data_IF_432823413870
#
_entry.id   IF_432823413870
#
_cell.length_a   1.000
_cell.length_b   1.000
_cell.length_c   1.000
_cell.angle_alpha   90.00
_cell.angle_beta   90.00
_cell.angle_gamma   90.00
#
_symmetry.space_group_name_H-M   'P 1'
#
loop_
_entity.id
_entity.type
_entity.pdbx_description
1 polymer ?
#
# COMPACT_ATOMS: atom_id res chain seq x y z
N UNK A 1 11.47 -18.26 -10.96
CA UNK A 1 12.79 -17.34 -11.26
C UNK A 1 12.40 -16.54 -12.59
N UNK A 2 12.15 -15.45 -12.74
CA UNK A 2 11.39 -14.91 -14.08
C UNK A 2 13.29 -14.45 -15.04
N UNK A 3 12.80 -14.34 -15.96
CA UNK A 3 13.73 -13.86 -16.82
C UNK A 3 12.96 -12.48 -17.16
N UNK A 4 14.94 -11.44 -17.22
CA UNK A 4 14.61 -9.97 -18.03
C UNK A 4 15.41 -9.98 -19.01
N UNK A 5 15.04 -8.87 -19.32
CA UNK A 5 15.69 -7.85 -20.91
C UNK A 5 15.24 -6.62 -20.45
N UNK A 6 16.82 -5.88 -20.69
CA UNK A 6 17.12 -4.57 -21.00
C UNK A 6 17.13 -4.39 -22.17
N UNK A 7 16.54 -3.64 -23.08
CA UNK A 7 17.31 -3.21 -24.08
C UNK A 7 17.23 -1.65 -24.42
N UNK A 8 18.72 -0.85 -24.47
CA UNK A 8 18.67 0.46 -24.65
C UNK A 8 17.86 0.60 -26.09
N UNK A 9 17.07 1.45 -25.89
CA UNK A 9 16.91 2.35 -27.29
C UNK A 9 17.37 3.43 -27.70
N UNK A 10 17.61 4.41 -26.43
CA UNK A 10 18.57 5.69 -26.81
C UNK A 10 19.53 6.01 -25.35
N UNK A 11 20.51 6.43 -25.32
CA UNK A 11 21.67 6.63 -24.76
C UNK A 11 22.52 7.87 -24.87
N UNK A 12 22.73 8.69 -24.11
CA UNK A 12 23.89 10.34 -24.35
C UNK A 12 24.63 10.13 -23.16
N UNK A 13 24.44 9.37 -22.36
CA UNK A 13 25.21 9.56 -20.95
C UNK A 13 24.28 10.61 -19.96
N UNK A 14 23.32 11.48 -20.12
CA UNK A 14 22.50 12.11 -19.34
C UNK A 14 21.00 11.59 -18.97
N UNK A 15 20.79 10.98 -20.69
CA UNK A 15 18.97 10.42 -20.85
C UNK A 15 19.56 9.22 -20.88
N UNK A 16 19.11 8.20 -20.27
CA UNK A 16 18.92 6.82 -20.67
C UNK A 16 17.42 6.48 -21.18
N UNK A 17 16.70 5.70 -22.20
CA UNK A 17 16.13 5.54 -22.25
C UNK A 17 15.92 3.91 -22.91
N UNK A 18 15.49 3.37 -22.16
CA UNK A 18 15.53 1.48 -22.15
C UNK A 18 14.01 0.65 -22.72
N UNK A 19 13.60 -0.51 -22.99
CA UNK A 19 12.79 -0.98 -22.84
C UNK A 19 13.03 -2.39 -21.76
N UNK A 20 12.53 -2.57 -20.55
CA UNK A 20 12.48 -3.70 -19.69
C UNK A 20 11.65 -4.65 -20.06
N UNK A 21 11.77 -5.97 -20.59
CA UNK A 21 10.74 -7.58 -20.51
C UNK A 21 11.06 -8.10 -19.57
N UNK A 22 10.31 -8.53 -18.94
CA UNK A 22 10.57 -9.22 -18.00
C UNK A 22 9.20 -10.73 -18.32
N UNK A 23 9.90 -11.87 -18.01
CA UNK A 23 8.59 -12.94 -18.70
C UNK A 23 8.58 -14.46 -18.10
N UNK A 24 8.44 -14.94 -17.80
CA UNK A 24 7.89 -16.34 -17.41
C UNK A 24 8.76 -17.27 -18.08
N UNK A 25 9.90 -18.04 -17.69
CA UNK A 25 10.82 -18.87 -18.29
C UNK A 25 9.72 -20.56 -18.21
N UNK A 26 8.93 -20.47 -17.44
CA UNK A 26 8.33 -21.81 -17.15
C UNK A 26 6.87 -22.26 -18.03
N UNK A 27 6.78 -21.42 -18.73
CA UNK A 27 5.51 -22.29 -19.99
C UNK A 27 6.61 -22.40 -21.41
N UNK A 28 6.38 -23.27 -22.07
CA UNK A 28 6.60 -23.80 -23.20
C UNK A 28 6.73 -22.95 -24.27
N UNK A 29 6.04 -21.63 -23.83
CA UNK A 29 6.03 -20.48 -24.79
C UNK A 29 6.92 -19.63 -23.59
N UNK A 30 7.50 -18.58 -23.91
CA UNK A 30 7.78 -17.57 -22.91
C UNK A 30 6.88 -16.78 -23.20
N UNK A 31 6.09 -16.16 -21.34
CA UNK A 31 5.24 -15.28 -21.75
C UNK A 31 5.60 -14.02 -21.68
N UNK A 32 5.55 -13.02 -21.86
CA UNK A 32 5.42 -11.51 -21.12
C UNK A 32 4.49 -11.47 -20.23
N UNK A 33 5.32 -10.98 -18.80
CA UNK A 33 4.87 -10.84 -17.99
C UNK A 33 4.66 -9.20 -17.73
N UNK A 34 5.40 -8.47 -17.51
CA UNK A 34 5.54 -7.22 -17.49
C UNK A 34 6.74 -6.79 -19.13
N UNK A 35 6.43 -5.32 -18.98
CA UNK A 35 7.00 -4.72 -20.81
C UNK A 35 6.42 -2.92 -20.21
N UNK A 36 8.48 -2.26 -19.98
CA UNK A 36 8.53 -1.25 -19.29
C UNK A 36 8.93 -0.53 -20.54
N UNK A 37 8.88 0.84 -20.68
CA UNK A 37 9.43 1.86 -21.38
C UNK A 37 10.37 2.63 -19.89
N UNK A 38 11.44 2.50 -19.89
CA UNK A 38 12.60 2.88 -18.75
C UNK A 38 12.86 4.00 -19.31
N UNK A 39 12.73 5.46 -18.36
CA UNK A 39 13.53 6.79 -18.44
C UNK A 39 14.23 7.13 -17.40
N UNK A 40 15.39 7.28 -17.86
CA UNK A 40 16.60 7.12 -16.47
C UNK A 40 17.05 8.58 -17.01
N UNK A 41 17.02 9.45 -16.19
CA UNK A 41 18.02 11.23 -16.19
C UNK A 41 19.16 11.36 -15.13
N UNK A 42 19.94 12.31 -15.53
CA UNK A 42 21.19 12.79 -14.93
C UNK A 42 20.80 13.17 -13.74
N UNK A 43 22.09 13.80 -12.67
CA UNK A 43 22.10 14.75 -11.24
C UNK A 43 21.47 16.33 -11.84
N UNK A 44 20.92 16.48 -13.03
CA UNK A 44 20.78 17.93 -13.14
C UNK A 44 19.48 18.06 -13.77
N UNK A 45 18.68 18.93 -13.33
CA UNK A 45 17.61 19.71 -13.69
C UNK A 45 16.88 19.46 -14.64
N UNK A 46 15.76 18.53 -14.95
CA UNK A 46 14.86 17.71 -16.19
C UNK A 46 14.24 18.31 -16.07
N UNK A 47 12.77 18.37 -17.42
CA UNK A 47 11.82 18.52 -18.06
C UNK A 47 11.31 17.55 -18.86
N UNK A 48 11.14 16.36 -18.45
CA UNK A 48 9.98 15.22 -18.76
C UNK A 48 8.24 15.78 -19.05
N UNK A 49 7.73 16.05 -20.54
CA UNK A 49 6.58 15.76 -20.79
C UNK A 49 6.01 14.39 -21.56
N UNK A 50 5.43 13.20 -20.86
CA UNK A 50 4.68 12.73 -21.77
C UNK A 50 2.97 13.23 -22.01
N UNK A 51 3.03 12.80 -23.50
CA UNK A 51 1.36 12.75 -24.04
C UNK A 51 1.24 11.73 -25.39
N UNK A 52 0.22 11.20 -25.53
CA UNK A 52 -0.36 10.78 -26.41
C UNK A 52 -0.06 11.40 -27.72
N UNK A 53 0.57 10.48 -28.79
CA UNK A 53 0.66 10.56 -29.95
C UNK A 53 0.37 10.53 -31.15
N UNK A 54 -0.31 10.57 -32.67
CA UNK A 54 -0.73 9.97 -33.23
C UNK A 54 -0.35 8.78 -33.97
N UNK A 55 -0.99 7.14 -34.18
CA UNK A 55 -0.56 6.15 -34.24
C UNK A 55 -0.78 5.19 -33.27
N UNK A 56 -0.71 5.14 -32.17
CA UNK A 56 -1.01 4.85 -30.72
C UNK A 56 0.67 4.38 -30.46
N UNK A 57 1.13 6.19 -30.27
CA UNK A 57 2.40 6.28 -29.79
C UNK A 57 2.51 7.33 -28.63
N UNK A 58 3.26 7.16 -28.00
CA UNK A 58 3.81 8.52 -26.78
C UNK A 58 4.65 9.78 -27.77
N UNK A 59 4.70 10.88 -27.35
CA UNK A 59 5.55 11.73 -27.52
C UNK A 59 5.67 12.14 -25.83
N UNK A 60 7.48 11.81 -25.88
CA UNK A 60 7.98 12.08 -24.79
C UNK A 60 9.52 13.32 -24.92
N UNK A 61 8.70 14.45 -24.56
CA UNK A 61 9.93 15.80 -24.45
C UNK A 61 10.58 15.59 -23.50
N UNK A 62 12.18 15.30 -23.41
CA UNK A 62 13.04 15.03 -22.34
C UNK A 62 13.88 16.72 -23.02
N UNK A 63 13.68 17.48 -21.83
CA UNK A 63 14.62 18.95 -21.95
C UNK A 63 14.74 19.42 -23.39
N UNK A 64 12.99 19.86 -23.64
CA UNK A 64 12.70 19.97 -25.36
C UNK A 64 13.42 19.20 -26.64
N UNK A 65 13.59 18.34 -26.56
CA UNK A 65 13.72 17.16 -27.26
C UNK A 65 13.25 15.83 -27.11
N UNK A 66 12.42 15.82 -28.66
CA UNK A 66 11.17 14.92 -28.57
C UNK A 66 11.61 13.49 -29.29
N UNK A 67 10.83 12.83 -28.07
CA UNK A 67 11.53 10.86 -28.94
C UNK A 67 9.74 10.26 -28.93
N UNK A 68 9.98 9.23 -30.05
CA UNK A 68 8.48 8.84 -29.90
C UNK A 68 8.69 7.26 -29.84
N UNK A 69 7.50 6.52 -29.09
CA UNK A 69 7.48 4.85 -28.69
C UNK A 69 5.96 4.62 -29.29
N UNK A 70 6.07 3.50 -29.66
CA UNK A 70 4.76 2.64 -29.68
C UNK A 70 4.04 2.18 -27.78
N UNK A 71 3.24 2.49 -28.03
CA UNK A 71 2.47 2.33 -26.65
C UNK A 71 1.93 0.57 -26.60
N UNK A 72 1.49 -0.01 -28.06
CA UNK A 72 0.98 -1.59 -28.04
C UNK A 72 2.17 -1.99 -28.71
N UNK A 73 3.15 -3.27 -27.81
CA UNK A 73 3.91 -3.96 -28.62
C UNK A 73 3.08 -5.01 -28.97
N UNK A 74 3.90 -6.35 -30.40
CA UNK A 74 3.12 -6.65 -30.82
C UNK A 74 2.77 -8.18 -30.13
N UNK A 75 2.94 -8.28 -29.07
CA UNK A 75 2.64 -9.56 -28.22
C UNK A 75 2.97 -8.81 -26.95
N UNK A 76 2.26 -9.44 -26.20
CA UNK A 76 2.31 -9.28 -24.60
C UNK A 76 1.30 -8.37 -24.08
N UNK A 77 1.84 -7.86 -22.46
CA UNK A 77 0.99 -6.89 -21.58
C UNK A 77 1.23 -5.37 -22.13
N UNK A 78 0.19 -4.81 -22.22
CA UNK A 78 0.50 -2.79 -22.85
C UNK A 78 1.83 -2.64 -21.78
N UNK A 79 2.26 -1.63 -22.77
CA UNK A 79 3.76 -0.73 -21.86
C UNK A 79 2.84 -0.01 -20.74
N UNK A 80 3.98 0.17 -19.61
CA UNK A 80 4.47 0.99 -18.39
C UNK A 80 5.38 1.70 -18.51
N UNK A 81 5.35 2.78 -17.54
CA UNK A 81 6.15 3.64 -17.88
C UNK A 81 6.86 3.53 -16.47
N UNK A 82 8.24 3.84 -16.42
CA UNK A 82 9.09 3.77 -15.52
C UNK A 82 10.36 5.08 -15.34
N UNK A 83 10.07 5.67 -15.05
CA UNK A 83 11.12 7.20 -15.02
C UNK A 83 11.42 7.13 -13.67
N UNK A 84 12.77 8.25 -13.76
CA UNK A 84 13.66 8.08 -12.44
C UNK A 84 14.87 9.19 -12.71
N UNK A 85 14.36 10.23 -12.36
CA UNK A 85 15.06 11.67 -12.94
C UNK A 85 16.56 11.76 -11.65
N UNK A 86 16.44 11.31 -10.67
CA UNK A 86 18.09 11.40 -10.09
C UNK A 86 17.87 12.51 -8.54
N UNK A 87 18.64 13.47 -9.98
CA UNK A 87 18.92 14.31 -8.73
C UNK A 87 19.11 15.75 -9.64
N UNK A 88 18.80 17.10 -8.94
CA UNK A 88 18.32 18.26 -9.32
C UNK A 88 16.98 18.34 -9.58
N UNK A 89 16.37 19.57 -9.47
CA UNK A 89 14.88 20.20 -9.21
C UNK A 89 14.30 19.73 -10.95
N UNK A 90 13.57 18.70 -10.98
CA UNK A 90 13.07 17.89 -11.81
C UNK A 90 11.27 17.98 -12.14
N UNK A 91 11.13 18.19 -13.30
CA UNK A 91 9.47 18.05 -13.98
C UNK A 91 9.10 17.21 -15.31
N UNK A 92 8.08 16.47 -14.35
CA UNK A 92 7.71 15.46 -14.85
C UNK A 92 6.42 15.19 -14.76
N UNK A 93 6.14 15.41 -16.09
CA UNK A 93 4.16 16.18 -16.29
C UNK A 93 3.86 14.62 -17.33
N UNK A 94 2.97 13.92 -17.00
CA UNK A 94 2.20 12.91 -18.02
C UNK A 94 0.90 13.69 -17.95
N UNK A 95 0.26 13.46 -19.09
CA UNK A 95 -1.03 14.36 -19.98
C UNK A 95 -2.04 13.31 -19.14
N UNK A 96 -3.56 14.04 -19.10
CA UNK A 96 -4.36 13.37 -18.00
C UNK A 96 -4.99 11.98 -18.83
N UNK A 97 -4.36 12.37 -19.87
CA UNK A 97 -5.11 11.20 -21.64
C UNK A 97 -4.48 10.14 -21.55
N UNK A 98 -3.21 9.79 -20.87
CA UNK A 98 -2.40 8.99 -20.85
C UNK A 98 -2.28 7.98 -20.07
N UNK A 99 -3.22 7.01 -20.47
CA UNK A 99 -3.80 5.92 -19.10
C UNK A 99 -2.86 4.44 -19.12
N UNK A 100 -1.50 4.90 -19.70
CA UNK A 100 -0.97 3.75 -19.30
C UNK A 100 -0.10 3.52 -17.91
N UNK A 101 -0.29 2.63 -17.18
CA UNK A 101 0.54 3.01 -15.52
C UNK A 101 1.94 3.05 -15.99
N UNK A 102 1.85 3.80 -14.70
CA UNK A 102 3.60 4.69 -14.63
C UNK A 102 4.15 4.75 -13.46
N UNK A 103 5.32 4.45 -12.64
CA UNK A 103 5.94 4.56 -11.74
C UNK A 103 6.80 6.10 -11.96
N UNK A 104 7.22 7.12 -11.29
CA UNK A 104 7.84 8.09 -11.25
C UNK A 104 8.92 8.62 -10.17
N UNK A 105 9.90 8.16 -9.96
CA UNK A 105 10.52 8.73 -8.89
C UNK A 105 11.78 10.23 -9.44
N UNK A 106 11.35 11.13 -8.00
CA UNK A 106 12.03 12.35 -8.07
C UNK A 106 13.34 12.44 -7.89
N UNK A 107 13.68 11.57 -6.77
CA UNK A 107 15.24 11.28 -6.45
C UNK A 107 15.51 12.29 -5.19
N UNK A 108 16.85 13.48 -5.39
CA UNK A 108 16.50 14.51 -4.83
C UNK A 108 16.82 16.19 -5.81
N UNK A 109 16.55 16.55 -4.76
CA UNK A 109 15.98 18.05 -4.74
C UNK A 109 14.95 18.17 -4.66
N UNK A 110 14.09 19.44 -4.83
CA UNK A 110 12.50 20.11 -4.94
C UNK A 110 12.26 19.79 -6.14
N UNK A 111 11.11 18.70 -6.51
CA UNK A 111 10.60 17.82 -7.74
C UNK A 111 9.50 18.33 -7.79
N UNK A 112 8.73 18.31 -9.14
CA UNK A 112 7.24 18.49 -9.47
C UNK A 112 6.72 17.32 -10.72
N UNK A 113 6.16 16.38 -9.92
CA UNK A 113 5.58 15.46 -10.56
C UNK A 113 4.45 15.30 -10.55
N UNK A 114 3.80 15.51 -12.01
CA UNK A 114 2.30 14.96 -12.63
C UNK A 114 1.91 13.66 -13.21
N UNK A 115 1.14 12.84 -12.49
CA UNK A 115 0.18 11.42 -13.26
C UNK A 115 -0.98 12.07 -14.16
N UNK A 116 -0.60 11.14 -15.04
CA UNK A 116 -1.60 10.89 -15.99
C UNK A 116 -3.08 10.29 -15.29
N UNK A 117 -3.75 10.00 -16.70
CA UNK A 117 -5.21 8.96 -16.57
C UNK A 117 -4.78 7.32 -15.88
N UNK A 118 -3.63 7.19 -16.57
CA UNK A 118 -3.60 5.37 -15.64
C UNK A 118 -3.52 5.52 -13.98
N UNK A 119 -3.07 3.68 -13.66
CA UNK A 119 -2.47 3.86 -12.52
C UNK A 119 -1.61 4.35 -12.35
N UNK A 120 -0.59 4.87 -11.34
CA UNK A 120 0.11 5.64 -11.04
C UNK A 120 0.90 5.44 -9.84
N UNK A 121 2.15 5.42 -9.56
CA UNK A 121 2.78 5.44 -8.05
C UNK A 121 3.89 6.51 -8.61
N UNK A 122 3.47 7.69 -7.65
CA UNK A 122 4.42 9.10 -7.62
C UNK A 122 5.84 8.67 -6.15
N UNK A 123 6.88 8.95 -6.00
CA UNK A 123 7.75 9.26 -5.24
C UNK A 123 8.47 10.25 -5.13
N UNK A 124 8.26 11.46 -4.03
CA UNK A 124 9.27 12.53 -4.16
C UNK A 124 10.73 12.31 -3.93
N UNK A 125 10.94 11.76 -2.80
CA UNK A 125 12.39 11.18 -2.77
C UNK A 125 12.77 12.04 -1.45
N UNK A 126 13.49 13.09 -1.72
CA UNK A 126 14.71 14.12 -0.93
C UNK A 126 14.20 15.55 -1.62
N UNK A 127 13.53 16.16 -0.36
CA UNK A 127 13.24 17.43 -1.12
C UNK A 127 12.20 17.97 -0.62
N UNK A 128 11.66 19.25 -1.15
CA UNK A 128 10.17 19.79 -0.78
C UNK A 128 9.56 19.71 -2.44
N UNK A 129 8.81 18.22 -2.40
CA UNK A 129 8.13 17.68 -3.57
C UNK A 129 7.02 18.48 -3.82
N UNK A 130 5.90 18.41 -5.02
CA UNK A 130 4.97 18.70 -5.62
C UNK A 130 4.23 17.56 -6.25
N UNK A 131 3.76 16.61 -5.54
CA UNK A 131 3.29 15.61 -6.29
C UNK A 131 1.75 15.85 -6.78
N UNK A 132 1.23 15.34 -7.78
CA UNK A 132 -0.72 15.51 -8.33
C UNK A 132 -0.44 14.12 -9.03
N UNK A 133 -1.18 13.59 -7.77
CA UNK A 133 -2.13 12.35 -8.79
C UNK A 133 -3.06 12.59 -9.82
N UNK A 134 -3.55 12.00 -10.33
CA UNK A 134 -4.56 12.08 -12.12
C UNK A 134 -5.95 11.63 -11.13
N UNK A 135 -6.33 11.10 -12.46
CA UNK A 135 -7.65 10.17 -12.88
C UNK A 135 -7.70 9.09 -12.84
N UNK A 136 -6.79 8.04 -12.41
CA UNK A 136 -6.66 6.70 -12.31
C UNK A 136 -6.45 6.24 -11.19
N UNK A 137 -6.55 5.28 -10.60
CA UNK A 137 -5.86 5.08 -8.91
C UNK A 137 -4.38 5.21 -9.08
N UNK A 138 -4.09 5.67 -7.59
CA UNK A 138 -2.98 6.47 -7.38
C UNK A 138 -2.28 6.24 -6.19
N UNK A 139 -0.83 6.09 -5.94
CA UNK A 139 -0.11 6.16 -5.35
C UNK A 139 0.67 7.32 -4.91
N UNK A 140 1.18 8.26 -3.55
CA UNK A 140 1.87 8.80 -3.64
C UNK A 140 2.56 8.92 -2.70
N UNK A 141 4.15 9.42 -2.72
CA UNK A 141 5.04 8.75 -1.47
C UNK A 141 5.88 9.96 -1.37
N UNK A 142 5.66 11.21 -0.08
CA UNK A 142 6.41 12.63 0.08
C UNK A 142 7.99 11.93 -0.10
N UNK A 143 8.47 11.01 1.04
CA UNK A 143 9.34 10.72 1.58
C UNK A 143 10.33 11.41 2.77
N UNK A 144 10.93 12.35 2.82
CA UNK A 144 11.73 12.96 3.33
C UNK A 144 11.80 14.79 3.15
N UNK A 145 11.58 15.32 3.97
CA UNK A 145 11.39 17.08 4.18
C UNK A 145 9.92 17.17 3.18
N UNK A 146 9.44 18.70 3.54
CA UNK A 146 7.92 18.88 3.49
C UNK A 146 7.40 19.25 2.20
N UNK A 147 6.58 18.29 2.11
CA UNK A 147 5.77 17.92 1.04
C UNK A 147 4.46 18.54 0.81
N UNK A 148 4.14 18.50 -1.10
CA UNK A 148 2.66 18.82 -1.09
C UNK A 148 2.66 17.81 -2.15
N UNK A 149 1.61 16.86 -1.70
CA UNK A 149 0.38 15.82 -2.26
C UNK A 149 -0.51 16.32 -2.52
N UNK A 150 -1.18 15.91 -4.01
CA UNK A 150 -2.67 15.75 -4.41
C UNK A 150 -3.04 15.07 -5.51
N UNK A 151 -3.93 14.55 -4.75
CA UNK A 151 -4.71 13.21 -4.76
C UNK A 151 -6.01 13.11 -6.18
N UNK A 152 -5.62 14.10 -6.66
CA UNK A 152 -6.26 14.44 -7.73
C UNK A 152 -7.57 14.03 -8.11
N UNK A 153 -8.29 13.18 -9.06
CA UNK A 153 -9.93 12.78 -9.56
C UNK A 153 -10.41 11.45 -9.11
N UNK A 154 -8.76 10.35 -9.30
CA UNK A 154 -9.04 9.24 -9.32
C UNK A 154 -9.25 9.00 -7.88
N UNK A 155 -9.43 7.33 -7.13
CA UNK A 155 -8.98 7.23 -6.03
C UNK A 155 -7.25 6.96 -5.33
N UNK A 156 -7.07 7.27 -4.26
CA UNK A 156 -5.49 7.73 -4.20
C UNK A 156 -5.14 7.37 -2.88
N UNK A 157 -4.15 6.58 -2.60
CA UNK A 157 -3.28 6.59 -1.01
C UNK A 157 -2.16 7.63 -1.30
N UNK A 158 -1.93 7.99 -0.39
CA UNK A 158 -0.45 9.41 -0.23
C UNK A 158 0.13 9.22 1.64
N UNK A 159 0.84 9.42 1.28
CA UNK A 159 2.00 9.36 2.57
C UNK A 159 2.77 10.56 2.74
N UNK A 160 2.77 11.17 3.27
CA UNK A 160 3.83 12.32 3.63
C UNK A 160 5.08 12.00 4.30
N UNK A 161 5.19 10.95 5.07
CA UNK A 161 6.05 10.44 5.65
C UNK A 161 6.90 11.59 6.62
N UNK A 162 8.19 11.66 6.25
CA UNK A 162 9.03 12.39 7.34
C UNK A 162 9.40 14.35 6.89
N UNK A 163 8.03 14.94 7.53
CA UNK A 163 8.56 16.53 7.30
C UNK A 163 6.88 17.03 7.40
N UNK A 164 7.08 18.31 7.11
CA UNK A 164 5.60 19.06 7.69
C UNK A 164 4.95 19.08 6.00
N UNK A 165 3.90 18.03 6.10
CA UNK A 165 3.63 17.54 4.83
C UNK A 165 2.31 18.60 4.41
N UNK A 166 1.66 18.65 3.03
CA UNK A 166 0.60 19.30 2.59
C UNK A 166 -0.16 17.81 1.90
N UNK A 167 -1.26 17.66 2.44
CA UNK A 167 -2.13 16.16 1.53
C UNK A 167 -3.42 17.11 1.41
N UNK A 168 -3.45 16.90 0.03
CA UNK A 168 -4.74 17.08 -0.15
C UNK A 168 -5.57 15.98 -1.39
N UNK A 169 -6.58 15.62 -0.03
CA UNK A 169 -7.25 14.44 -1.16
C UNK A 169 -8.04 14.74 -2.62
N UNK A 170 -8.37 16.15 -2.67
CA UNK A 170 -8.52 16.54 -4.25
C UNK A 170 -9.94 15.94 -4.51
N UNK A 171 -10.76 16.63 -5.82
CA UNK A 171 -12.22 16.38 -6.13
C UNK A 171 -12.10 15.58 -7.08
N UNK A 172 -12.82 14.71 -7.22
CA UNK A 172 -13.49 13.17 -7.83
C UNK A 172 -15.14 13.46 -7.51
N UNK A 173 -15.68 12.32 -8.53
CA UNK A 173 -16.68 11.59 -8.11
C UNK A 173 -17.25 11.32 -6.75
N UNK A 174 -18.65 11.44 -6.42
CA UNK A 174 -19.31 10.98 -5.04
C UNK A 174 -18.42 9.10 -4.59
N UNK A 175 -18.23 8.40 -5.18
CA UNK A 175 -17.54 7.35 -5.35
C UNK A 175 -16.64 7.62 -4.78
N UNK A 176 -15.32 8.44 -5.31
CA UNK A 176 -13.99 8.32 -4.62
C UNK A 176 -13.56 8.16 -3.37
N UNK A 177 -12.85 7.56 -3.38
CA UNK A 177 -11.65 6.92 -1.77
C UNK A 177 -10.40 7.57 -1.81
N UNK A 178 -9.89 8.50 -0.52
CA UNK A 178 -9.08 8.37 -0.64
C UNK A 178 -8.45 8.38 0.52
N UNK A 179 -7.20 7.79 1.09
CA UNK A 179 -6.01 7.05 2.20
C UNK A 179 -5.20 8.44 2.57
N UNK A 180 -4.98 9.00 3.45
CA UNK A 180 -3.86 9.94 3.56
C UNK A 180 -3.36 9.46 5.02
N UNK A 181 -1.69 9.78 5.39
CA UNK A 181 -1.29 9.16 6.20
C UNK A 181 -0.10 11.04 6.53
N UNK A 182 -0.12 11.69 7.34
CA UNK A 182 0.90 12.69 7.18
C UNK A 182 2.15 11.92 7.68
N UNK A 183 2.11 10.90 8.68
CA UNK A 183 3.10 10.49 9.12
C UNK A 183 4.47 10.99 10.33
N UNK A 184 5.24 11.72 10.37
CA UNK A 184 6.02 12.12 11.14
C UNK A 184 5.84 13.88 11.11
N UNK A 185 6.15 14.55 12.27
CA UNK A 185 6.16 16.26 12.56
C UNK A 185 4.78 16.97 11.72
N UNK A 186 4.21 17.80 11.80
CA UNK A 186 3.30 18.81 12.11
C UNK A 186 2.66 18.82 10.40
N UNK A 187 1.71 17.93 10.78
CA UNK A 187 0.89 17.95 8.92
C UNK A 187 -0.26 18.78 8.99
N UNK A 188 -0.59 19.05 7.51
CA UNK A 188 -2.22 19.47 7.16
C UNK A 188 -2.68 18.27 5.74
N UNK A 189 -3.72 18.13 6.63
CA UNK A 189 -4.72 17.16 5.85
C UNK A 189 -6.09 17.32 5.40
N UNK A 190 -6.09 17.79 3.91
CA UNK A 190 -7.63 18.36 3.55
C UNK A 190 -8.21 17.13 2.78
N UNK A 191 -9.07 16.83 3.29
CA UNK A 191 -10.02 15.34 2.80
C UNK A 191 -10.53 15.46 1.44
N UNK A 192 -10.85 16.59 0.56
CA UNK A 192 -11.03 16.74 -0.74
C UNK A 192 -12.47 16.16 -0.52
N UNK A 193 -13.00 15.90 -1.90
CA UNK A 193 -14.58 15.49 -1.82
C UNK A 193 -14.60 14.00 -1.98
N UNK A 194 -15.72 13.12 -1.64
CA UNK A 194 -16.14 11.54 -1.92
C UNK A 194 -15.07 10.97 -0.06
N UNK A 195 -15.33 9.96 0.48
CA UNK A 195 -14.94 9.37 1.08
C UNK A 195 -13.07 9.02 1.86
N UNK A 196 -12.69 9.93 2.69
CA UNK A 196 -11.59 9.67 3.39
C UNK A 196 -11.39 9.32 4.24
N UNK A 197 -10.27 8.41 4.59
CA UNK A 197 -9.33 8.24 5.58
C UNK A 197 -8.24 8.83 5.80
N UNK A 198 -8.09 9.90 6.83
CA UNK A 198 -7.07 10.84 7.06
C UNK A 198 -6.63 10.46 8.85
N UNK A 199 -4.94 10.07 8.50
CA UNK A 199 -4.32 9.47 9.68
C UNK A 199 -3.43 10.86 10.33
N UNK A 200 -3.62 11.35 11.30
CA UNK A 200 -1.96 12.35 11.38
C UNK A 200 -0.55 12.01 11.34
N UNK A 201 -1.19 10.75 12.17
CA UNK A 201 0.73 10.36 12.80
C UNK A 201 0.87 10.83 13.60
N UNK A 202 2.32 11.25 14.07
CA UNK A 202 2.91 11.95 15.05
C UNK A 202 3.35 13.61 14.80
N UNK A 203 2.05 14.26 15.57
CA UNK A 203 2.54 15.20 15.41
C UNK A 203 1.35 16.48 15.85
N UNK A 204 1.22 17.92 15.64
CA UNK A 204 0.43 18.28 15.80
C UNK A 204 -0.34 18.85 14.58
N UNK A 205 -1.35 17.67 14.27
CA UNK A 205 -2.06 17.52 13.26
C UNK A 205 -3.17 18.94 12.76
N UNK A 206 -3.12 19.55 11.67
CA UNK A 206 -4.63 19.97 11.06
C UNK A 206 -5.02 19.28 9.90
N UNK A 207 -6.48 18.74 10.46
CA UNK A 207 -7.61 18.14 9.28
C UNK A 207 -8.59 19.72 8.99
N UNK A 208 -8.91 19.58 7.70
CA UNK A 208 -9.93 20.06 6.99
C UNK A 208 -11.04 18.74 6.33
N UNK A 209 -12.00 19.19 6.89
CA UNK A 209 -13.23 18.31 6.29
C UNK A 209 -13.97 18.89 4.82
N UNK A 210 -13.80 18.55 4.29
CA UNK A 210 -14.76 18.59 2.83
C UNK A 210 -15.45 17.63 2.08
N UNK A 211 -14.91 16.18 2.82
CA UNK A 211 -15.97 15.42 2.01
C UNK A 211 -16.89 14.36 3.42
N UNK A 212 -17.22 13.09 3.26
CA UNK A 212 -17.26 12.10 4.59
C UNK A 212 -16.13 11.44 4.66
N UNK A 213 -15.88 12.05 6.16
CA UNK A 213 -14.44 11.42 6.62
C UNK A 213 -14.28 11.09 8.24
N UNK A 214 -13.19 9.93 7.88
CA UNK A 214 -13.11 9.08 9.20
C UNK A 214 -11.34 10.03 9.31
N UNK A 215 -11.66 10.83 10.39
CA UNK A 215 -10.34 11.14 11.20
C UNK A 215 -9.57 10.35 12.47
N UNK A 216 -8.27 10.01 11.96
CA UNK A 216 -7.25 8.98 13.09
C UNK A 216 -6.51 10.44 13.29
N UNK A 217 -6.31 11.04 14.82
CA UNK A 217 -5.92 12.52 15.48
C UNK A 217 -4.20 11.74 15.16
N UNK A 218 -4.01 10.54 15.53
CA UNK A 218 -2.52 10.47 15.81
C UNK A 218 -1.98 10.96 17.54
N UNK A 219 -0.56 10.96 17.57
CA UNK A 219 -0.09 11.76 18.38
C UNK A 219 -0.67 12.90 18.84
N UNK A 220 0.48 13.61 19.59
CA UNK A 220 0.68 15.22 19.91
C UNK A 220 -1.11 16.00 19.82
N UNK A 221 -1.10 17.25 20.13
CA UNK A 221 -2.37 18.23 20.29
C UNK A 221 -3.17 18.73 18.52
N UNK A 222 -4.04 17.71 18.42
CA UNK A 222 -4.31 18.17 16.96
C UNK A 222 -5.69 19.13 16.89
N UNK A 223 -6.00 19.58 15.95
CA UNK A 223 -7.06 20.36 15.36
C UNK A 223 -8.41 20.13 14.12
N UNK A 224 -9.16 19.55 14.54
CA UNK A 224 -10.26 19.28 13.10
C UNK A 224 -11.28 19.99 13.00
N UNK A 225 -10.89 20.92 11.50
CA UNK A 225 -11.63 21.87 11.18
C UNK A 225 -12.97 21.62 10.10
N UNK A 226 -14.00 22.15 10.48
CA UNK A 226 -15.34 21.77 9.13
C UNK A 226 -15.70 20.18 9.10
N UNK A 227 -15.85 19.48 10.21
CA UNK A 227 -16.19 18.09 10.63
C UNK A 227 -17.74 18.25 9.82
N UNK A 228 -18.44 17.14 9.75
CA UNK A 228 -19.67 17.42 9.18
C UNK A 228 -20.26 16.05 9.96
N UNK A 229 -21.77 15.88 9.70
CA UNK A 229 -22.63 14.80 10.00
C UNK A 229 -21.95 13.99 8.90
N UNK A 230 -22.10 12.68 9.83
CA UNK A 230 -21.79 11.22 9.31
C UNK A 230 -19.94 11.21 9.79
N UNK A 231 -19.31 11.96 9.40
CA UNK A 231 -17.89 11.90 9.96
C UNK A 231 -17.70 11.20 11.44
N UNK A 232 -16.21 10.17 11.26
CA UNK A 232 -16.10 9.61 12.45
C UNK A 232 -14.20 9.83 12.70
N UNK A 233 -14.40 10.18 14.38
CA UNK A 233 -13.26 11.41 14.59
C UNK A 233 -12.62 9.73 16.04
N UNK A 234 -11.44 9.52 15.76
CA UNK A 234 -10.78 8.73 16.62
C UNK A 234 -9.98 9.70 17.07
N UNK A 235 -9.79 10.17 18.48
CA UNK A 235 -9.25 11.38 18.83
C UNK A 235 -9.09 11.20 20.07
N UNK A 236 -7.85 12.02 20.62
CA UNK A 236 -7.36 12.08 21.82
C UNK A 236 -7.78 13.33 23.03
N UNK A 237 -7.68 12.89 24.29
CA UNK A 237 -8.32 13.86 24.77
C UNK A 237 -7.01 14.96 24.92
N UNK A 238 -7.70 16.38 24.14
CA UNK A 238 -6.69 17.33 23.75
C UNK A 238 -6.66 18.10 22.76
N UNK A 239 -7.09 17.24 21.75
CA UNK A 239 -7.51 17.36 20.18
C UNK A 239 -8.49 18.67 20.49
N UNK A 240 -8.18 19.65 19.67
CA UNK A 240 -9.67 20.60 19.25
C UNK A 240 -10.76 20.44 18.02
N UNK A 241 -11.92 20.32 18.14
CA UNK A 241 -12.51 19.83 16.81
C UNK A 241 -13.66 20.74 17.38
N UNK A 242 -14.08 21.31 15.78
CA UNK A 242 -15.87 21.50 16.41
C UNK A 242 -16.67 20.18 16.18
N UNK A 243 -17.47 20.31 17.32
CA UNK A 243 -18.62 18.95 16.97
C UNK A 243 -19.49 19.43 16.53
N UNK A 244 -19.38 18.87 14.49
CA UNK A 244 -20.77 18.83 14.29
C UNK A 244 -22.05 17.88 14.47
N UNK A 245 -23.39 18.33 14.48
CA UNK A 245 -24.20 17.41 14.60
C UNK A 245 -24.52 16.37 14.51
N UNK A 246 -24.53 15.17 14.99
CA UNK A 246 -24.41 13.74 14.24
C UNK A 246 -23.12 13.51 13.45
N UNK A 247 -21.82 13.83 14.03
CA UNK A 247 -20.45 13.52 13.72
C UNK A 247 -20.22 12.04 14.93
N UNK A 248 -19.65 11.11 14.89
CA UNK A 248 -18.86 10.02 15.62
C UNK A 248 -18.05 10.84 16.14
N UNK A 249 -17.25 10.42 17.77
CA UNK A 249 -16.62 10.54 18.38
C UNK A 249 -16.30 9.52 19.35
N UNK A 250 -15.00 8.97 19.02
CA UNK A 250 -14.54 7.88 20.27
C UNK A 250 -13.00 8.46 20.02
N UNK A 251 -13.09 8.53 22.13
CA UNK A 251 -11.48 8.55 22.46
C UNK A 251 -10.84 7.76 22.27
N UNK A 252 -9.93 7.80 21.72
CA UNK A 252 -8.44 6.43 21.49
C UNK A 252 -7.67 7.30 22.59
N UNK A 253 -7.02 6.51 23.74
CA UNK A 253 -6.24 6.87 24.48
C UNK A 253 -4.57 5.84 23.85
N UNK A 254 -3.86 7.02 24.22
CA UNK A 254 -2.35 6.59 23.56
C UNK A 254 -1.84 5.05 24.08
N UNK A 255 -1.49 4.34 23.13
CA UNK A 255 -1.07 2.98 23.44
C UNK A 255 0.38 2.86 22.83
N UNK A 256 1.04 1.97 23.30
CA UNK A 256 2.59 1.35 23.02
C UNK A 256 2.30 0.29 22.61
N UNK A 257 1.21 -0.49 22.38
CA UNK A 257 1.21 -1.95 21.91
C UNK A 257 1.81 -1.87 20.91
N UNK A 258 1.96 -3.29 20.36
CA UNK A 258 3.06 -3.87 18.97
C UNK A 258 4.53 -3.55 19.52
N UNK A 259 5.00 -2.98 20.51
CA UNK A 259 6.20 -2.93 20.13
C UNK A 259 7.27 -4.11 21.47
N UNK A 260 6.50 -5.23 21.46
CA UNK A 260 7.38 -6.44 21.73
C UNK A 260 6.49 -7.40 21.02
N UNK A 261 5.64 -7.70 19.76
CA UNK A 261 4.90 -8.23 19.55
C UNK A 261 5.85 -8.56 17.74
N UNK A 262 6.37 -7.85 17.26
CA UNK A 262 7.13 -7.42 15.92
C UNK A 262 8.54 -7.30 16.20
N UNK A 263 9.13 -7.75 14.88
CA UNK A 263 10.91 -7.21 14.73
C UNK A 263 10.90 -6.87 13.29
N UNK A 264 10.86 -5.91 13.00
CA UNK A 264 11.60 -5.62 10.97
C UNK A 264 12.92 -6.20 10.76
N UNK A 265 12.69 -6.60 9.28
CA UNK A 265 13.88 -7.36 9.01
C UNK A 265 14.19 -6.47 8.00
N UNK A 266 15.53 -6.44 7.51
CA UNK A 266 16.32 -5.70 6.85
C UNK A 266 16.13 -6.56 5.06
N UNK A 267 15.93 -6.51 4.23
CA UNK A 267 16.23 -6.68 2.31
C UNK A 267 18.03 -6.30 2.50
N UNK A 268 18.50 -7.48 2.50
CA UNK A 268 20.29 -7.08 1.78
C UNK A 268 21.24 -6.87 0.67
N UNK A 269 19.74 -7.11 -0.34
CA UNK A 269 19.78 -6.73 -1.80
C UNK A 269 19.06 -5.03 -1.58
N UNK A 270 18.33 -4.24 -0.84
CA UNK A 270 18.25 -3.16 -0.88
C UNK A 270 19.59 -2.24 -0.33
N UNK A 271 19.36 -0.86 -0.61
CA UNK A 271 20.32 0.18 -0.29
C UNK A 271 19.68 0.23 0.76
N UNK A 272 20.59 1.47 2.13
CA UNK A 272 20.48 1.98 3.26
C UNK A 272 19.00 2.55 3.29
N UNK A 273 19.31 3.66 2.09
CA UNK A 273 17.62 4.21 2.50
C UNK A 273 16.80 3.52 2.06
N UNK A 274 16.27 2.66 1.00
CA UNK A 274 15.27 1.75 1.04
C UNK A 274 15.18 0.97 2.14
N UNK A 275 15.71 0.69 3.13
CA UNK A 275 15.48 -0.21 3.94
C UNK A 275 15.08 1.03 5.41
N UNK A 276 16.04 2.33 5.23
CA UNK A 276 15.11 3.60 5.98
C UNK A 276 13.64 4.04 5.71
N UNK A 277 13.21 3.90 4.32
CA UNK A 277 12.24 4.12 4.11
C UNK A 277 11.34 2.89 4.58
N UNK A 278 11.55 1.84 4.01
CA UNK A 278 10.85 0.95 4.44
C UNK A 278 10.61 0.58 6.27
N UNK A 279 11.48 0.99 7.31
CA UNK A 279 11.72 1.19 7.99
C UNK A 279 10.81 2.08 8.60
N UNK A 280 10.14 3.24 8.27
CA UNK A 280 9.51 4.55 8.46
C UNK A 280 8.20 3.81 8.12
N UNK A 281 7.54 3.44 6.95
CA UNK A 281 6.68 3.12 6.60
C UNK A 281 5.94 1.66 7.47
N UNK A 282 6.91 0.76 7.68
CA UNK A 282 6.10 0.15 8.62
C UNK A 282 5.68 0.52 9.92
N UNK A 283 6.61 1.77 11.00
CA UNK A 283 6.03 2.81 11.84
C UNK A 283 5.09 3.60 11.80
N UNK A 284 4.67 3.74 10.49
CA UNK A 284 3.63 4.58 10.20
C UNK A 284 2.13 3.66 10.05
N UNK A 285 2.40 2.79 9.59
CA UNK A 285 1.10 1.84 9.31
C UNK A 285 1.18 1.33 11.27
N UNK A 286 2.16 0.76 12.02
CA UNK A 286 1.51 0.71 13.49
C UNK A 286 1.11 1.97 14.31
N UNK A 287 1.47 2.87 13.81
CA UNK A 287 0.86 4.31 14.57
C UNK A 287 -0.20 4.27 14.33
N UNK A 288 -0.91 4.43 13.13
CA UNK A 288 -2.40 4.16 12.36
C UNK A 288 -3.25 3.11 13.17
N UNK A 289 -2.25 2.03 13.42
CA UNK A 289 -3.04 1.02 14.22
C UNK A 289 -2.81 1.23 16.27
N UNK A 290 -2.06 2.48 16.19
CA UNK A 290 -2.09 2.53 17.95
C UNK A 290 -2.94 3.38 17.55
N UNK A 291 -3.55 4.43 16.82
CA UNK A 291 -4.43 5.45 16.39
C UNK A 291 -5.91 4.44 16.33
N UNK A 292 -5.93 3.75 16.42
CA UNK A 292 -7.47 2.82 15.86
C UNK A 292 -7.84 1.82 16.75
N UNK A 293 -8.92 1.78 17.30
CA UNK A 293 -9.37 0.77 19.04
C UNK A 293 -9.21 -0.56 18.30
N UNK A 294 -9.57 -0.80 17.15
CA UNK A 294 -9.37 -2.05 16.22
C UNK A 294 -8.01 -2.60 16.20
N UNK A 295 -7.21 -1.76 15.72
CA UNK A 295 -5.63 -2.07 15.95
C UNK A 295 -4.96 -1.50 17.09
N UNK A 296 -5.52 -1.17 18.64
CA UNK A 296 -5.06 -1.19 19.83
C UNK A 296 -4.82 -2.77 20.01
N UNK A 297 -6.29 -3.28 19.81
CA UNK A 297 -6.74 -4.65 20.33
C UNK A 297 -6.06 -5.49 19.65
N UNK A 298 -5.93 -5.73 18.54
CA UNK A 298 -4.95 -6.25 17.55
C UNK A 298 -3.19 -6.47 17.89
N UNK A 299 -2.86 -5.33 18.15
CA UNK A 299 -1.27 -4.80 18.50
C UNK A 299 -0.98 -5.78 19.84
N UNK A 300 -1.96 -5.29 21.05
CA UNK A 300 -1.95 -5.80 22.08
C UNK A 300 -1.95 -6.91 22.35
N UNK A 301 -2.99 -7.85 21.51
CA UNK A 301 -3.06 -9.16 21.47
C UNK A 301 -1.66 -10.01 20.66
N UNK A 302 -1.17 -9.15 20.24
CA UNK A 302 -0.09 -9.86 19.30
C UNK A 302 1.51 -9.60 20.35
N UNK A 303 1.49 -8.40 21.26
CA UNK A 303 2.35 -8.37 22.21
C UNK A 303 1.78 -9.55 23.18
N UNK A 304 0.92 -9.91 23.67
CA UNK A 304 0.66 -11.16 24.82
C UNK A 304 1.11 -12.35 24.27
N UNK A 305 0.76 -12.38 22.62
CA UNK A 305 0.74 -13.93 22.03
C UNK A 305 3.03 -13.71 22.28
N UNK A 306 3.54 -12.99 21.74
CA UNK A 306 4.69 -13.32 21.96
C UNK A 306 5.43 -13.54 22.66
N UNK A 307 5.10 -13.19 23.41
CA UNK A 307 5.56 -13.49 25.60
C UNK A 307 5.17 -15.19 25.15
N UNK A 308 3.76 -15.61 25.23
CA UNK A 308 3.13 -17.06 24.92
C UNK A 308 3.95 -18.01 24.38
N UNK A 309 4.32 -17.69 23.19
CA UNK A 309 5.19 -18.76 22.23
C UNK A 309 6.54 -18.21 22.12
N UNK A 310 7.39 -17.42 23.32
CA UNK A 310 8.50 -17.20 23.05
C UNK A 310 9.14 -16.90 22.00
N UNK A 311 8.28 -15.86 20.67
CA UNK A 311 8.93 -15.80 19.28
C UNK A 311 7.73 -14.74 19.13
N UNK A 312 8.41 -14.04 18.15
CA UNK A 312 7.94 -12.46 17.42
C UNK A 312 7.24 -13.31 15.99
N UNK A 313 6.36 -12.23 15.29
CA UNK A 313 6.35 -11.99 14.26
C UNK A 313 7.44 -11.31 13.85
N UNK A 314 8.19 -11.38 12.34
CA UNK A 314 8.86 -10.77 11.48
C UNK A 314 7.90 -10.42 10.56
N UNK A 315 8.74 -8.43 10.30
CA UNK A 315 8.27 -8.00 9.07
C UNK A 315 9.14 -7.54 8.29
N UNK A 316 8.92 -8.30 6.88
CA UNK A 316 10.04 -8.03 6.07
C UNK A 316 9.72 -7.57 4.90
N UNK A 317 10.79 -6.46 4.14
CA UNK A 317 10.33 -5.81 2.60
C UNK A 317 9.84 -7.13 1.70
N UNK A 318 8.85 -6.96 1.11
CA UNK A 318 8.88 -7.09 -0.42
C UNK A 318 8.27 -6.54 -1.82
N UNK A 319 9.25 -6.23 -2.78
CA UNK A 319 8.51 -5.65 -4.22
C UNK A 319 7.97 -6.35 -4.89
N UNK A 320 8.32 -7.46 -5.14
CA UNK A 320 7.23 -8.05 -5.95
C UNK A 320 6.58 -9.34 -5.83
N UNK A 321 5.18 -9.35 -6.19
CA UNK A 321 4.15 -10.29 -6.07
C UNK A 321 3.71 -10.25 -4.83
N UNK A 322 3.67 -9.31 -3.89
CA UNK A 322 2.85 -8.47 -3.36
C UNK A 322 2.48 -8.94 -1.68
N UNK A 323 1.84 -7.98 -0.86
CA UNK A 323 2.26 -8.89 0.85
C UNK A 323 1.79 -10.43 0.60
N UNK A 324 2.39 -10.86 1.91
CA UNK A 324 1.97 -12.44 2.12
C UNK A 324 2.47 -12.66 3.86
N UNK A 325 1.55 -13.89 3.56
CA UNK A 325 2.23 -14.38 5.15
C UNK A 325 2.83 -15.11 4.85
N UNK A 326 4.06 -15.98 5.98
CA UNK A 326 4.73 -17.24 6.03
C UNK A 326 4.89 -17.67 7.25
N UNK A 327 4.01 -18.83 7.54
CA UNK A 327 3.88 -19.74 8.60
C UNK A 327 5.51 -19.98 9.05
N UNK A 328 5.75 -19.78 10.25
CA UNK A 328 7.23 -20.77 10.47
C UNK A 328 7.12 -20.93 12.01
N UNK A 329 7.90 -21.57 12.65
CA UNK A 329 8.47 -22.34 14.21
C UNK A 329 9.24 -23.25 13.88
N UNK A 330 10.15 -22.67 15.11
CA UNK A 330 11.15 -23.06 16.23
C UNK A 330 11.24 -25.29 15.82
N UNK A 331 10.24 -25.64 15.94
CA UNK A 331 9.95 -27.50 15.24
C UNK A 331 9.94 -27.75 14.60
N UNK A 332 9.85 -27.01 13.43
CA UNK A 332 10.52 -27.35 11.53
C UNK A 332 11.44 -27.30 11.65
N UNK A 333 12.43 -27.34 12.28
CA UNK A 333 14.33 -26.88 12.01
C UNK A 333 14.88 -28.32 12.49
N UNK A 334 13.76 -28.89 13.36
CA UNK A 334 14.25 -30.29 13.85
C UNK A 334 13.98 -31.59 13.25
N UNK A 335 12.93 -31.15 11.68
CA UNK A 335 12.41 -32.06 10.77
C UNK A 335 13.44 -32.59 10.30
N UNK A 336 13.32 -34.10 9.75
CA UNK A 336 14.48 -34.13 7.98
C UNK A 336 13.40 -34.23 7.35
N UNK A 337 14.38 -34.14 5.94
CA UNK A 337 13.53 -33.95 4.84
C UNK A 337 12.38 -34.43 4.15
N UNK A 338 12.12 -36.44 4.71
CA UNK A 338 11.27 -36.63 4.07
C UNK A 338 9.99 -36.35 5.32
N UNK A 339 10.25 -35.52 6.77
CA UNK A 339 8.87 -35.53 7.22
C UNK A 339 8.56 -33.96 6.93
N UNK A 340 9.59 -33.51 6.85
CA UNK A 340 8.99 -32.06 6.12
C UNK A 340 8.11 -32.07 5.07
N UNK A 341 8.50 -33.07 4.22
CA UNK A 341 7.72 -33.14 2.74
C UNK A 341 6.22 -33.88 3.01
N UNK A 342 5.88 -34.59 4.09
CA UNK A 342 5.00 -35.25 4.66
C UNK A 342 3.91 -34.28 6.13
N UNK A 343 4.32 -32.79 6.18
CA UNK A 343 3.46 -31.74 7.23
C UNK A 343 1.90 -32.36 6.55
N UNK A 344 1.39 -32.40 7.90
CA UNK A 344 0.28 -32.17 7.93
C UNK A 344 -0.19 -30.87 8.38
N UNK A 345 -1.57 -30.08 7.58
CA UNK A 345 -1.67 -28.83 8.13
C UNK A 345 -1.85 -28.58 9.40
N UNK A 346 -2.03 -29.55 10.39
CA UNK A 346 -1.82 -29.54 11.77
C UNK A 346 -0.34 -28.45 12.16
N UNK A 347 0.54 -29.38 11.72
CA UNK A 347 2.13 -29.22 11.39
C UNK A 347 2.04 -27.85 11.22
N UNK A 348 1.34 -26.86 10.73
CA UNK A 348 1.55 -25.81 10.29
C UNK A 348 0.36 -24.81 10.27
N UNK A 349 0.10 -25.16 11.53
CA UNK A 349 -1.28 -24.02 12.20
C UNK A 349 -2.23 -24.40 11.78
N UNK A 350 -3.18 -24.99 10.91
CA UNK A 350 -4.15 -25.55 10.70
C UNK A 350 -5.09 -26.30 11.73
N UNK A 351 -6.43 -25.98 11.83
CA UNK A 351 -6.81 -26.25 12.61
C UNK A 351 -7.44 -28.00 12.20
N UNK A 352 -7.57 -28.73 13.69
CA UNK A 352 -7.73 -30.21 13.22
C UNK A 352 -9.05 -30.39 14.25
N UNK A 353 -10.77 -30.58 13.89
CA UNK A 353 -11.75 -30.94 14.43
C UNK A 353 -11.86 -30.18 15.16
N UNK A 354 -11.88 -28.78 15.48
CA UNK A 354 -11.67 -28.17 16.15
C UNK A 354 -10.59 -27.72 17.44
N UNK A 355 -9.79 -28.19 16.97
CA UNK A 355 -8.01 -28.17 18.06
C UNK A 355 -7.43 -27.62 17.57
N UNK A 356 -6.66 -26.01 18.17
CA UNK A 356 -5.43 -25.38 17.20
C UNK A 356 -4.14 -26.29 17.21
N UNK A 357 -3.59 -26.30 15.51
CA UNK A 357 -2.75 -27.11 15.14
C UNK A 357 -1.28 -26.03 15.64
N UNK A 358 -0.11 -26.24 15.56
CA UNK A 358 1.15 -26.19 15.88
C UNK A 358 1.22 -24.24 15.75
N UNK A 359 1.63 -23.67 16.61
CA UNK A 359 1.53 -21.99 16.74
C UNK A 359 3.27 -22.03 16.22
N UNK A 360 3.34 -21.04 15.22
CA UNK A 360 4.01 -19.73 14.75
C UNK A 360 4.87 -19.02 16.47
N UNK A 361 6.20 -19.30 15.88
CA UNK A 361 7.05 -18.31 16.68
C UNK A 361 7.87 -17.71 16.14
N UNK A 362 8.12 -17.90 14.76
CA UNK A 362 8.77 -16.99 13.57
C UNK A 362 8.20 -16.73 12.82
N UNK A 363 7.17 -16.65 12.60
CA UNK A 363 6.53 -16.17 11.21
C UNK A 363 6.92 -14.57 10.56
N UNK A 364 6.47 -14.88 9.06
CA UNK A 364 6.90 -14.08 8.75
C UNK A 364 5.78 -12.84 7.61
N UNK A 365 5.53 -11.64 7.80
CA UNK A 365 4.88 -10.78 7.08
C UNK A 365 5.77 -10.66 5.71
N UNK A 366 5.73 -10.62 4.50
CA UNK A 366 6.04 -9.84 3.58
C UNK A 366 5.32 -8.87 2.95
N UNK A 367 5.66 -7.51 3.26
CA UNK A 367 5.01 -6.29 3.48
C UNK A 367 5.38 -5.53 2.04
N UNK A 368 4.77 -5.34 1.06
CA UNK A 368 5.01 -4.31 0.38
C UNK A 368 4.03 -2.02 0.52
N UNK A 369 4.81 -1.97 1.05
CA UNK A 369 4.07 -0.54 1.71
C UNK A 369 3.81 0.47 0.41
N UNK A 370 4.11 0.11 -0.81
CA UNK A 370 3.17 0.86 -1.85
C UNK A 370 2.01 -0.05 -2.57
N UNK A 371 1.74 -1.23 -2.30
CA UNK A 371 0.34 -1.72 -2.39
C UNK A 371 -0.78 -1.45 -1.95
N UNK A 372 -1.03 -0.75 -3.46
CA UNK A 372 -2.78 -0.17 -3.02
C UNK A 372 -3.31 -1.10 -3.89
N UNK A 373 -4.79 -1.66 -3.42
CA UNK A 373 -5.64 -2.53 -4.75
C UNK A 373 -6.97 -2.03 -4.38
N UNK A 374 -7.66 -2.01 -5.58
CA UNK A 374 -8.89 -1.84 -5.87
C UNK A 374 -9.43 -2.65 -6.76
N UNK A 375 -11.12 -3.11 -6.39
CA UNK A 375 -11.86 -3.90 -6.96
C UNK A 375 -12.14 -3.09 -8.53
N UNK A 376 -12.83 -4.20 -9.60
CA UNK A 376 -12.90 -4.03 -10.83
C UNK A 376 -14.21 -2.81 -11.01
N UNK A 377 -14.62 -2.48 -9.98
CA UNK A 377 -15.90 -1.31 -10.13
C UNK A 377 -15.07 0.01 -9.81
N UNK A 378 -14.16 0.19 -9.52
CA UNK A 378 -13.44 1.44 -8.68
C UNK A 378 -13.92 1.85 -7.57
N UNK A 379 -14.98 0.79 -7.24
CA UNK A 379 -15.50 1.41 -5.52
C UNK A 379 -14.97 0.60 -4.03
N UNK A 380 -13.76 0.53 -4.73
CA UNK A 380 -13.08 -0.03 -3.05
C UNK A 380 -11.79 0.20 -3.16
N UNK A 381 -11.28 0.83 -2.52
CA UNK A 381 -9.83 1.15 -2.36
C UNK A 381 -9.20 0.40 -1.10
N UNK A 382 -8.42 -0.47 -1.30
CA UNK A 382 -7.14 -0.68 -0.39
C UNK A 382 -6.07 -0.59 -0.19
N UNK A 383 -6.02 0.25 0.35
CA UNK A 383 -4.75 1.39 1.03
C UNK A 383 -3.61 0.11 1.68
N UNK A 384 -2.48 0.50 1.51
CA UNK A 384 -1.29 -0.17 1.77
C UNK A 384 -1.78 -1.04 3.41
N UNK A 385 -2.54 -0.05 4.57
CA UNK A 385 -2.61 -0.71 5.32
C UNK A 385 -3.57 -1.37 5.87
N UNK A 386 -4.69 -1.48 4.99
CA UNK A 386 -5.75 -2.74 4.83
C UNK A 386 -5.29 -4.01 4.21
N UNK A 387 -4.29 -4.07 3.54
CA UNK A 387 -3.44 -4.90 2.66
C UNK A 387 -2.14 -5.85 4.42
N UNK A 388 -1.85 -5.08 4.99
CA UNK A 388 -1.00 -5.21 5.91
C UNK A 388 -1.59 -6.04 7.56
N UNK A 389 -3.28 -4.86 7.67
CA UNK A 389 -3.77 -5.91 8.49
C UNK A 389 -4.49 -6.79 8.10
N UNK A 390 -4.60 -7.35 6.86
CA UNK A 390 -4.72 -8.65 6.16
C UNK A 390 -4.17 -9.62 6.43
N UNK A 391 -3.00 -9.58 6.40
CA UNK A 391 -1.34 -10.28 6.33
C UNK A 391 -1.68 -10.92 7.96
N UNK A 392 -1.94 -9.37 8.95
CA UNK A 392 -1.61 -9.42 10.21
C UNK A 392 -2.60 -10.61 10.76
N UNK A 393 -4.02 -10.82 10.28
CA UNK A 393 -4.97 -11.56 10.71
C UNK A 393 -4.50 -12.70 10.75
N UNK A 394 -3.88 -13.23 9.32
CA UNK A 394 -2.93 -14.83 9.17
C UNK A 394 -2.14 -15.28 9.87
N UNK A 395 -1.27 -13.57 10.36
CA UNK A 395 -0.17 -13.82 11.59
C UNK A 395 -0.61 -14.48 13.00
N UNK A 396 -1.85 -14.03 13.53
CA UNK A 396 -2.83 -14.02 14.48
C UNK A 396 -3.14 -15.23 14.59
N UNK A 397 -4.10 -15.57 13.66
CA UNK A 397 -4.07 -17.46 12.94
C UNK A 397 -2.90 -18.65 13.26
N UNK A 398 -1.98 -18.27 12.73
CA UNK A 398 -0.61 -19.06 12.85
C UNK A 398 0.13 -19.49 14.06
N UNK A 399 0.04 -17.72 14.69
CA UNK A 399 0.40 -17.65 15.84
C UNK A 399 -0.25 -18.61 16.90
N UNK A 400 -1.48 -18.53 17.03
CA UNK A 400 -3.00 -19.29 17.88
C UNK A 400 -3.02 -20.79 17.68
N UNK A 401 -2.48 -21.00 16.07
CA UNK A 401 -2.10 -22.76 15.65
C UNK A 401 -4.46 -22.36 14.91
N UNK A 402 -4.76 -21.36 14.51
CA UNK A 402 -6.20 -21.63 14.49
C UNK A 402 -6.65 -20.96 12.56
N UNK A 403 -5.40 -21.72 11.94
CA UNK A 403 -5.84 -21.39 10.76
C UNK A 403 -7.07 -21.96 10.12
N UNK A 404 -7.81 -22.01 9.22
CA UNK A 404 -8.93 -22.73 8.69
C UNK A 404 -8.36 -23.04 7.52
N UNK A 405 -8.79 -24.92 7.76
CA UNK A 405 -8.13 -25.73 6.40
C UNK A 405 -9.05 -25.68 5.53
N UNK A 406 -8.93 -26.17 4.56
CA UNK A 406 -9.75 -26.35 2.82
C UNK A 406 -10.14 -25.21 2.26
N UNK A 407 -11.10 -25.37 1.61
CA UNK A 407 -11.09 -24.19 0.34
C UNK A 407 -12.95 -24.30 0.23
N UNK A 408 -13.18 -23.08 0.03
CA UNK A 408 -14.98 -22.27 -0.20
C UNK A 408 -14.63 -22.26 -2.03
N UNK A 409 -16.19 -22.51 -2.77
CA UNK A 409 -15.86 -22.38 -4.12
C UNK A 409 -17.01 -21.03 -3.58
N UNK A 410 -15.88 -19.88 -4.43
CA UNK A 410 -16.80 -18.93 -4.95
C UNK A 410 -17.10 -18.57 -6.11
N UNK A 411 -18.25 -18.09 -6.74
CA UNK A 411 -18.67 -17.57 -8.00
C UNK A 411 -18.19 -16.27 -8.77
N UNK A 412 -16.96 -16.20 -9.42
CA UNK A 412 -16.73 -15.47 -10.01
C UNK A 412 -17.75 -14.48 -11.39
N UNK A 413 -17.47 -12.92 -11.18
CA UNK A 413 -18.03 -12.34 -12.16
C UNK A 413 -18.06 -12.90 -13.20
N UNK A 414 -17.53 -13.95 -13.64
CA UNK A 414 -17.49 -14.73 -15.04
C UNK A 414 -18.47 -15.47 -14.95
N UNK A 415 -19.02 -16.30 -14.23
CA UNK A 415 -20.10 -17.08 -13.90
C UNK A 415 -19.02 -18.73 -14.03
N UNK A 416 -17.96 -18.77 -13.63
CA UNK A 416 -17.16 -19.80 -12.88
C UNK A 416 -16.95 -20.05 -11.52
N UNK A 417 -16.72 -20.95 -10.76
CA UNK A 417 -16.45 -21.18 -9.28
C UNK A 417 -14.82 -21.47 -9.46
N UNK A 418 -14.16 -20.65 -8.44
CA UNK A 418 -12.98 -20.82 -8.22
C UNK A 418 -12.66 -20.89 -6.46
N UNK A 419 -11.93 -22.51 -6.03
CA UNK A 419 -11.71 -22.08 -4.89
C UNK A 419 -11.01 -21.16 -4.51
N UNK A 420 -10.99 -20.97 -3.12
CA UNK A 420 -10.84 -20.25 -2.35
C UNK A 420 -10.60 -20.52 -1.18
N UNK A 421 -8.90 -20.04 -0.45
CA UNK A 421 -8.52 -21.17 0.84
C UNK A 421 -9.49 -20.45 2.00
N UNK A 422 -10.38 -21.44 2.88
CA UNK A 422 -10.73 -21.05 3.78
C UNK A 422 -10.15 -19.55 5.55
N UNK A 423 -9.12 -20.19 5.42
CA UNK A 423 -7.87 -18.81 6.19
C UNK A 423 -8.12 -17.54 5.50
N UNK A 424 -8.45 -17.47 4.04
CA UNK A 424 -8.54 -16.10 3.56
C UNK A 424 -9.58 -15.57 3.62
N UNK A 425 -10.87 -16.59 4.14
CA UNK A 425 -12.16 -15.78 4.62
C UNK A 425 -12.18 -15.40 5.64
N UNK A 426 -11.47 -16.43 6.41
CA UNK A 426 -11.37 -15.95 8.31
C UNK A 426 -10.60 -14.53 8.35
N UNK A 427 -9.27 -14.41 7.49
CA UNK A 427 -9.30 -13.21 7.63
C UNK A 427 -9.31 -11.79 7.08
N UNK A 428 -10.33 -11.91 5.95
CA UNK A 428 -11.69 -11.25 5.86
C UNK A 428 -12.33 -11.05 6.59
N UNK A 429 -12.88 -11.86 7.11
CA UNK A 429 -13.76 -11.79 8.32
C UNK A 429 -15.09 -12.14 7.70
N UNK A 430 -14.98 -13.17 6.40
CA UNK A 430 -16.17 -13.54 6.21
C UNK A 430 -16.57 -14.79 6.50
N UNK A 431 -16.19 -15.04 8.01
CA UNK A 431 -16.89 -15.93 8.46
C UNK A 431 -16.49 -15.62 10.23
N UNK A 432 -17.10 -16.40 11.19
CA UNK A 432 -16.87 -15.85 12.35
C UNK A 432 -15.80 -16.41 13.25
N UNK A 433 -14.53 -17.13 12.86
CA UNK A 433 -13.72 -17.67 13.24
C UNK A 433 -12.95 -17.00 14.12
N UNK A 434 -12.50 -16.01 13.69
CA UNK A 434 -12.04 -14.85 13.84
C UNK A 434 -12.46 -13.68 15.21
N UNK A 435 -11.92 -13.49 15.95
CA UNK A 435 -12.07 -11.78 16.69
C UNK A 435 -11.90 -10.36 16.13
N UNK A 436 -12.57 -10.11 16.25
CA UNK A 436 -13.77 -8.87 14.94
C UNK A 436 -11.95 -7.83 14.85
N UNK A 437 -11.18 -7.97 16.01
CA UNK A 437 -9.94 -7.13 15.69
C UNK A 437 -8.74 -8.01 15.01
N UNK A 438 -9.33 -8.97 14.27
CA UNK A 438 -8.46 -9.89 13.63
C UNK A 438 -9.26 -10.22 11.95
N UNK A 439 -9.77 -9.41 11.52
CA UNK A 439 -10.45 -9.00 10.23
C UNK A 439 -10.31 -8.12 9.41
N UNK A 440 -10.01 -8.07 8.52
CA UNK A 440 -9.83 -6.97 7.23
C UNK A 440 -11.29 -6.13 7.42
N UNK A 441 -12.18 -7.17 7.49
CA UNK A 441 -13.75 -6.10 7.74
C UNK A 441 -13.60 -5.19 9.06
N UNK A 442 -13.39 -5.82 9.72
CA UNK A 442 -13.23 -5.49 11.34
C UNK A 442 -12.75 -4.23 11.45
N UNK A 443 -11.56 -3.74 10.48
CA UNK A 443 -11.01 -2.18 9.95
C UNK A 443 -11.71 -1.75 9.12
N UNK A 444 -12.28 -2.45 8.25
CA UNK A 444 -12.90 -1.13 7.34
C UNK A 444 -14.26 -0.83 7.85
N UNK A 445 -14.58 -1.58 8.58
CA UNK A 445 -15.98 -1.42 8.82
C UNK A 445 -15.95 0.32 10.31
N UNK A 446 -14.32 0.09 10.85
CA UNK A 446 -13.96 1.21 11.51
C UNK A 446 -13.64 2.53 11.04
N UNK A 447 -12.94 2.41 9.59
CA UNK A 447 -12.65 3.20 8.79
C UNK A 447 -13.80 3.86 8.24
N UNK A 448 -14.93 2.90 8.10
CA UNK A 448 -15.96 3.64 7.61
C UNK A 448 -16.06 2.93 6.18
N UNK A 449 -15.28 2.26 5.59
CA UNK A 449 -15.13 2.20 4.31
C UNK A 449 -15.65 0.58 3.43
N UNK A 450 -16.09 0.63 2.66
CA UNK A 450 -16.92 -0.45 2.29
C UNK A 450 -16.23 -1.81 2.66
N UNK A 451 -17.04 -2.69 2.95
CA UNK A 451 -16.39 -4.32 3.48
C UNK A 451 -15.94 -5.05 2.26
N UNK A 452 -15.37 -6.18 2.41
CA UNK A 452 -15.29 -7.08 1.70
C UNK A 452 -16.48 -7.98 1.73
N UNK A 453 -17.32 -8.44 0.82
CA UNK A 453 -18.15 -9.39 0.60
C UNK A 453 -17.62 -10.81 0.27
N UNK A 454 -16.46 -10.89 -0.28
CA UNK A 454 -16.06 -12.06 -1.28
C UNK A 454 -14.82 -11.70 -1.05
N UNK A 455 -14.09 -13.12 -1.43
CA UNK A 455 -12.48 -13.27 -1.24
C UNK A 455 -11.99 -12.83 -2.49
N UNK A 456 -12.60 -12.86 -3.86
CA UNK A 456 -12.11 -12.79 -4.87
C UNK A 456 -11.05 -12.13 -5.42
N UNK A 457 -10.44 -12.29 -5.94
CA UNK A 457 -8.84 -11.27 -6.32
C UNK A 457 -10.07 -10.65 -7.65
N UNK A 458 -10.69 -9.79 -7.53
CA UNK A 458 -11.46 -8.48 -8.24
C UNK A 458 -10.44 -7.44 -8.00
N UNK A 459 -9.20 -7.79 -7.51
CA UNK A 459 -7.90 -6.74 -7.54
C UNK A 459 -7.71 -6.75 -8.81
N UNK A 460 -7.52 -5.41 -9.29
CA UNK A 460 -6.87 -5.65 -10.73
C UNK A 460 -5.40 -5.64 -10.20
N UNK A 461 -4.67 -6.67 -10.06
CA UNK A 461 -3.67 -6.35 -8.82
C UNK A 461 -2.75 -8.18 -9.82
N UNK A 462 -2.00 -7.56 -11.09
CA UNK A 462 -0.92 -8.49 -11.41
C UNK A 462 0.02 -7.67 -11.95
#
# INVERSE_FOLDING_TARGET
>A
MYNHRLLTLYSDGEVNISRLLVWDPSSDVPTIKRNYLVIETGDGADRIHIRNWPGDRLQILINDKPYFFSIKPPQGPEQSLLIETKGGHDSVIIDDDVKLQATVEGGNDDDYLQAGGGRTSLYGGKGRDVMRLGSGLGYAEGNDDDDTLIGGSGNAAMYGNNGKDLLIGGFGPEGKQTYMDGGNDDDALLSGSGQTVAHGGNGNDVFVGAGRTTFYTGKGQDSIWNNRREDRIYGKTGDAFDRASGSTFIEVKPSDAGQHGFTLLESVESTEQENEDFRQRVADDLEFLRSSPIGQQALTEMDAIAIVNHGKVSIAPISQDGSSYEFDSTELDNLTEQQAQNLDGAALGEMKDGVAGSRANRAVIYYDPAQIVENSQHTHLRPPIGVFFHELAHAYNGATGTLLPGETLEISRSGGTNPVNNFEHQAVGLTSDNPRHFTENGLYEEMGTPLRLNYHKDSIGM
#
